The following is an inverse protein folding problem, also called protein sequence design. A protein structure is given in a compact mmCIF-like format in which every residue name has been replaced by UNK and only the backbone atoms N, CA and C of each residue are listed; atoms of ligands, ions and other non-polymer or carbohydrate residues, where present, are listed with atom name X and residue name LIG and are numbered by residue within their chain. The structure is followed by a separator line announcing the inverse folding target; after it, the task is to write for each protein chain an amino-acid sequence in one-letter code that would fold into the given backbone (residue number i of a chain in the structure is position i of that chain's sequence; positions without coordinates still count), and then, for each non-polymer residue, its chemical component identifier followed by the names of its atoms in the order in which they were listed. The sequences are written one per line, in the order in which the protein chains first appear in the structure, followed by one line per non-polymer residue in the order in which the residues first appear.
data_IF_579302019884
#
_entry.id   IF_579302019884
#
_cell.length_a   1.000
_cell.length_b   1.000
_cell.length_c   1.000
_cell.angle_alpha   90.00
_cell.angle_beta   90.00
_cell.angle_gamma   90.00
#
_symmetry.space_group_name_H-M   'P 1'
#
loop_
_entity.id
_entity.type
_entity.pdbx_description
1 polymer ?
#
# COMPACT_ATOMS: atom_id res chain seq x y z
N UNK A 1 -13.38 -29.10 -26.10
CA UNK A 1 -14.47 -29.71 -24.67
C UNK A 1 -14.05 -28.72 -23.75
N UNK A 2 -12.97 -28.25 -23.11
CA UNK A 2 -12.55 -27.16 -22.11
C UNK A 2 -13.00 -26.37 -21.93
N UNK A 3 -12.95 -25.47 -23.34
CA UNK A 3 -12.89 -24.33 -23.79
C UNK A 3 -14.44 -23.61 -23.68
N UNK A 4 -15.52 -24.83 -24.41
CA UNK A 4 -16.68 -24.71 -24.65
C UNK A 4 -17.52 -24.60 -23.08
N UNK A 5 -17.03 -25.61 -22.25
CA UNK A 5 -17.52 -25.16 -20.99
C UNK A 5 -16.97 -24.19 -19.79
N UNK A 6 -15.67 -23.64 -20.15
CA UNK A 6 -15.71 -22.45 -19.60
C UNK A 6 -16.97 -20.88 -20.09
N UNK A 7 -16.52 -21.20 -21.52
CA UNK A 7 -17.95 -19.90 -22.36
C UNK A 7 -18.87 -20.70 -21.66
N UNK A 8 -19.89 -21.39 -21.77
CA UNK A 8 -21.28 -21.47 -21.35
C UNK A 8 -21.08 -21.33 -19.32
N UNK A 9 -20.30 -21.55 -19.28
CA UNK A 9 -20.31 -20.90 -17.69
C UNK A 9 -20.35 -19.89 -17.76
N UNK A 10 -19.06 -18.93 -18.19
CA UNK A 10 -19.08 -17.43 -18.18
C UNK A 10 -20.38 -16.97 -18.51
N UNK A 11 -21.23 -17.12 -19.83
CA UNK A 11 -22.62 -16.88 -20.26
C UNK A 11 -23.26 -17.11 -19.64
N UNK A 12 -23.70 -17.87 -18.34
CA UNK A 12 -24.82 -18.59 -17.51
C UNK A 12 -24.50 -17.29 -16.35
N UNK A 13 -23.29 -17.07 -15.96
CA UNK A 13 -22.85 -16.12 -15.03
C UNK A 13 -23.19 -14.90 -15.58
N UNK A 14 -23.35 -14.46 -16.82
CA UNK A 14 -23.42 -13.19 -17.51
C UNK A 14 -25.01 -13.10 -17.49
N UNK A 15 -25.90 -13.87 -17.77
CA UNK A 15 -27.30 -14.81 -17.83
C UNK A 15 -27.89 -13.81 -16.45
N UNK A 16 -27.29 -14.77 -15.52
CA UNK A 16 -27.68 -14.62 -13.93
C UNK A 16 -27.55 -13.23 -13.90
N UNK A 17 -26.11 -12.52 -13.69
CA UNK A 17 -25.97 -11.35 -12.95
C UNK A 17 -26.57 -10.35 -13.63
N UNK A 18 -26.97 -10.08 -15.45
CA UNK A 18 -28.00 -9.13 -15.96
C UNK A 18 -29.11 -9.34 -15.33
N UNK A 19 -29.48 -10.65 -14.90
CA UNK A 19 -31.31 -10.52 -14.91
C UNK A 19 -31.81 -10.89 -13.36
N UNK A 20 -30.63 -10.91 -12.61
CA UNK A 20 -31.00 -10.88 -10.90
C UNK A 20 -29.95 -9.98 -10.16
N UNK A 21 -29.63 -8.92 -10.57
CA UNK A 21 -28.95 -8.15 -10.30
C UNK A 21 -29.27 -7.45 -8.98
N UNK A 22 -30.81 -7.48 -9.05
CA UNK A 22 -31.77 -7.52 -7.19
C UNK A 22 -31.72 -8.68 -6.00
N UNK A 23 -31.66 -9.53 -6.63
CA UNK A 23 -31.52 -10.37 -5.51
C UNK A 23 -29.61 -10.90 -5.13
N UNK A 24 -29.09 -10.14 -4.19
CA UNK A 24 -28.28 -10.16 -4.00
C UNK A 24 -27.14 -11.22 -3.05
N UNK A 25 -28.14 -12.45 -2.77
CA UNK A 25 -27.49 -13.87 -2.27
C UNK A 25 -27.22 -14.32 -3.57
N UNK A 26 -27.93 -14.36 -4.84
CA UNK A 26 -27.76 -15.07 -6.18
C UNK A 26 -26.28 -13.90 -6.60
N UNK A 27 -25.76 -13.13 -6.84
CA UNK A 27 -24.99 -12.06 -6.54
C UNK A 27 -23.68 -12.48 -5.84
N UNK A 28 -23.62 -12.81 -4.31
CA UNK A 28 -22.94 -13.72 -3.63
C UNK A 28 -22.58 -15.27 -3.92
N UNK A 29 -23.35 -15.75 -4.43
CA UNK A 29 -23.21 -17.35 -4.97
C UNK A 29 -22.22 -17.26 -6.09
N UNK A 30 -22.99 -16.01 -6.80
CA UNK A 30 -21.79 -15.58 -8.35
C UNK A 30 -20.71 -15.70 -8.03
N UNK A 31 -20.73 -14.35 -7.16
CA UNK A 31 -19.18 -14.00 -6.99
C UNK A 31 -17.95 -15.09 -6.39
N UNK A 32 -18.98 -16.00 -5.39
CA UNK A 32 -17.96 -16.97 -5.13
C UNK A 32 -17.59 -17.48 -6.12
N UNK A 33 -18.36 -18.03 -6.95
CA UNK A 33 -18.13 -19.36 -7.76
C UNK A 33 -17.02 -18.64 -9.03
N UNK A 34 -17.29 -17.53 -9.00
CA UNK A 34 -16.15 -16.90 -10.39
C UNK A 34 -14.78 -16.41 -9.44
N UNK A 35 -15.27 -16.46 -8.12
CA UNK A 35 -14.01 -16.18 -7.48
C UNK A 35 -13.15 -17.51 -7.48
N UNK A 36 -13.64 -18.61 -7.59
CA UNK A 36 -13.11 -20.17 -7.55
C UNK A 36 -12.32 -20.64 -8.65
N UNK A 37 -13.31 -19.85 -10.13
CA UNK A 37 -13.00 -20.29 -11.51
C UNK A 37 -11.70 -19.46 -11.41
N UNK A 38 -11.55 -17.94 -11.27
CA UNK A 38 -10.08 -17.14 -11.82
C UNK A 38 -8.91 -17.57 -10.76
N UNK A 39 -8.97 -18.83 -9.89
CA UNK A 39 -8.13 -19.53 -8.97
C UNK A 39 -7.41 -20.96 -9.59
N UNK A 40 -8.32 -21.04 -10.76
CA UNK A 40 -7.75 -22.51 -11.55
C UNK A 40 -6.54 -22.19 -11.97
N UNK A 41 -5.61 -23.77 -12.06
CA UNK A 41 -4.40 -23.66 -12.87
C UNK A 41 -4.37 -22.78 -14.00
N UNK A 42 -5.30 -23.18 -14.74
CA UNK A 42 -5.17 -22.57 -16.33
C UNK A 42 -6.05 -21.26 -16.49
N UNK A 43 -6.58 -20.46 -15.01
CA UNK A 43 -6.82 -19.32 -14.93
C UNK A 43 -6.57 -17.88 -16.04
N UNK A 44 -5.13 -17.91 -15.93
CA UNK A 44 -4.44 -16.48 -16.75
C UNK A 44 -4.77 -17.07 -18.05
N UNK A 45 -4.54 -18.29 -18.53
CA UNK A 45 -4.17 -18.54 -20.08
C UNK A 45 -6.01 -18.72 -20.51
N UNK A 46 -6.77 -18.94 -20.30
CA UNK A 46 -8.46 -19.51 -20.43
C UNK A 46 -9.25 -18.45 -19.49
N UNK A 47 -9.64 -17.97 -18.61
CA UNK A 47 -10.43 -17.58 -17.57
C UNK A 47 -10.34 -15.87 -18.03
N UNK A 48 -9.28 -15.65 -17.25
CA UNK A 48 -9.20 -14.52 -16.89
C UNK A 48 -9.38 -13.16 -18.29
N UNK A 49 -8.56 -13.84 -19.51
CA UNK A 49 -8.77 -13.40 -20.58
C UNK A 49 -10.40 -13.10 -20.93
N UNK A 50 -11.26 -14.10 -21.07
CA UNK A 50 -12.56 -13.84 -21.43
C UNK A 50 -13.70 -12.92 -20.45
N UNK A 51 -12.85 -12.89 -19.22
CA UNK A 51 -14.11 -12.50 -17.68
C UNK A 51 -13.34 -10.53 -18.33
N UNK A 52 -11.90 -10.47 -18.38
CA UNK A 52 -11.53 -9.07 -18.81
C UNK A 52 -12.78 -8.54 -20.22
N UNK A 53 -12.75 -9.76 -21.55
CA UNK A 53 -13.03 -9.11 -22.24
C UNK A 53 -15.18 -9.20 -22.56
N UNK A 54 -15.43 -9.44 -21.24
CA UNK A 54 -16.79 -9.45 -21.00
C UNK A 54 -17.33 -7.93 -20.40
N UNK A 55 -18.92 -7.86 -20.20
CA UNK A 55 -18.73 -6.84 -19.16
C UNK A 55 -18.75 -7.33 -17.06
N UNK A 56 -18.28 -8.36 -16.67
CA UNK A 56 -18.12 -8.82 -15.58
C UNK A 56 -17.12 -7.68 -14.92
N UNK A 57 -15.93 -7.32 -15.45
CA UNK A 57 -15.53 -6.13 -14.36
C UNK A 57 -16.69 -5.08 -14.23
N UNK A 58 -17.33 -4.56 -14.84
CA UNK A 58 -17.96 -3.22 -14.82
C UNK A 58 -19.18 -3.32 -13.74
N UNK A 59 -19.42 -5.07 -13.74
CA UNK A 59 -20.39 -5.25 -12.54
C UNK A 59 -20.19 -5.76 -11.42
N UNK A 60 -18.79 -6.41 -11.37
CA UNK A 60 -18.05 -6.69 -10.45
C UNK A 60 -17.89 -4.96 -9.51
N UNK A 61 -17.57 -4.14 -10.02
CA UNK A 61 -17.43 -3.00 -9.49
C UNK A 61 -18.65 -2.08 -8.80
N UNK A 62 -19.71 -2.35 -10.04
CA UNK A 62 -21.23 -1.85 -9.34
C UNK A 62 -21.57 -2.46 -8.31
N UNK A 63 -20.89 -3.68 -7.69
CA UNK A 63 -21.54 -4.47 -6.16
C UNK A 63 -20.81 -4.10 -5.21
N UNK A 64 -19.75 -3.51 -5.49
CA UNK A 64 -19.06 -2.90 -4.11
C UNK A 64 -18.95 -2.70 -2.88
N UNK A 65 -20.28 -1.57 -3.52
CA UNK A 65 -21.24 -0.09 -2.40
C UNK A 65 -21.71 -1.81 -1.99
N UNK A 66 -21.64 -1.70 -0.61
CA UNK A 66 -22.21 -2.95 -0.08
C UNK A 66 -23.63 -2.07 0.34
N UNK A 67 -25.22 -3.09 -0.27
CA UNK A 67 -26.34 -2.92 0.01
C UNK A 67 -26.90 -2.97 1.83
N UNK A 68 -27.28 -1.34 2.39
CA UNK A 68 -27.63 -1.73 3.52
C UNK A 68 -28.07 -2.96 4.66
N UNK A 69 -29.05 -3.50 3.56
CA UNK A 69 -29.95 -4.24 3.49
C UNK A 69 -30.11 -5.99 3.13
N UNK A 70 -28.41 -5.66 2.83
CA UNK A 70 -27.47 -7.11 2.32
C UNK A 70 -26.22 -7.19 3.23
N UNK A 71 -25.66 -6.24 3.61
CA UNK A 71 -24.70 -6.27 4.14
C UNK A 71 -23.31 -6.52 3.22
N UNK A 72 -22.47 -6.82 3.60
CA UNK A 72 -21.06 -7.19 2.95
C UNK A 72 -20.45 -8.50 2.44
N UNK A 73 -21.36 -9.35 2.23
CA UNK A 73 -21.30 -10.69 1.52
C UNK A 73 -20.97 -10.70 -0.40
N UNK A 74 -21.86 -10.01 -0.44
CA UNK A 74 -21.74 -9.52 -1.84
C UNK A 74 -20.69 -8.64 -2.44
N UNK A 75 -19.94 -7.63 -2.12
CA UNK A 75 -19.32 -7.06 -2.58
C UNK A 75 -17.96 -7.29 -1.79
N UNK A 76 -17.48 -8.56 -0.32
CA UNK A 76 -16.62 -9.33 -0.12
C UNK A 76 -16.25 -10.13 -1.48
N UNK A 77 -17.40 -11.08 -1.80
CA UNK A 77 -16.96 -11.86 -3.17
C UNK A 77 -16.49 -10.98 -4.18
N UNK A 78 -16.89 -10.06 -4.83
CA UNK A 78 -16.93 -9.18 -5.78
C UNK A 78 -15.43 -8.59 -5.51
N UNK A 79 -15.16 -8.07 -4.52
CA UNK A 79 -13.98 -7.31 -4.62
C UNK A 79 -12.55 -8.98 -4.60
N UNK A 80 -12.96 -10.44 -4.14
CA UNK A 80 -11.89 -11.21 -4.17
C UNK A 80 -11.91 -11.35 -5.69
N UNK A 81 -13.09 -11.87 -6.41
CA UNK A 81 -13.00 -11.69 -7.94
C UNK A 81 -12.07 -10.84 -8.55
N UNK A 82 -12.16 -9.62 -8.46
CA UNK A 82 -11.56 -8.13 -8.46
C UNK A 82 -9.74 -8.70 -8.05
N UNK A 83 -9.60 -8.84 -7.08
CA UNK A 83 -8.35 -9.11 -6.88
C UNK A 83 -7.27 -10.48 -7.26
N UNK A 84 -8.60 -11.69 -7.60
CA UNK A 84 -7.35 -12.73 -8.37
C UNK A 84 -7.38 -12.19 -10.27
N UNK A 85 -8.32 -10.80 -10.30
CA UNK A 85 -8.05 -10.38 -11.74
C UNK A 85 -6.65 -9.34 -11.98
N UNK A 86 -6.22 -8.63 -10.45
CA UNK A 86 -5.20 -7.49 -10.52
C UNK A 86 -4.10 -8.33 -9.95
N UNK A 87 -4.31 -9.48 -9.40
CA UNK A 87 -2.95 -10.23 -9.02
C UNK A 87 -2.37 -11.48 -10.13
N UNK A 88 -3.16 -11.43 -11.43
CA UNK A 88 -2.70 -12.23 -12.82
C UNK A 88 -1.66 -11.42 -13.45
N UNK A 89 -0.93 -12.46 -14.14
CA UNK A 89 -0.05 -11.93 -15.04
C UNK A 89 -0.67 -11.31 -16.19
N UNK A 90 -1.99 -11.54 -16.23
CA UNK A 90 -2.98 -10.83 -17.48
C UNK A 90 -2.58 -8.83 -17.19
N UNK A 91 -2.85 -8.31 -18.37
CA UNK A 91 -2.64 -7.28 -18.27
C UNK A 91 -3.73 -6.27 -17.76
N UNK A 92 -3.67 -5.40 -16.87
CA UNK A 92 -4.96 -4.90 -16.54
C UNK A 92 -5.58 -3.57 -16.63
N UNK A 93 -5.16 -3.38 -18.04
CA UNK A 93 -5.65 -1.92 -19.09
C UNK A 93 -6.99 -1.93 -18.79
N UNK A 94 -7.51 -3.07 -19.03
CA UNK A 94 -9.59 -2.79 -18.73
C UNK A 94 -10.00 -2.71 -17.59
N UNK A 95 -9.25 -2.82 -16.38
CA UNK A 95 -9.66 -2.75 -15.13
C UNK A 95 -9.34 -1.01 -14.51
N UNK A 96 -8.38 -0.69 -15.29
CA UNK A 96 -8.24 0.87 -14.74
C UNK A 96 -8.87 1.43 -16.16
N UNK A 97 -9.46 1.20 -17.29
CA UNK A 97 -10.11 1.89 -18.06
C UNK A 97 -11.74 1.91 -17.73
N UNK A 98 -12.10 0.59 -16.50
CA UNK A 98 -13.50 0.58 -16.06
C UNK A 98 -13.10 1.35 -14.57
N UNK A 99 -11.97 2.19 -14.48
CA UNK A 99 -12.12 2.83 -12.87
C UNK A 99 -12.18 1.98 -11.85
N UNK A 100 -10.95 0.66 -11.87
CA UNK A 100 -11.50 -0.09 -10.72
C UNK A 100 -10.60 0.73 -9.68
N UNK A 101 -8.99 1.31 -10.10
CA UNK A 101 -8.23 1.45 -9.33
C UNK A 101 -9.21 2.81 -8.37
N UNK A 102 -9.79 4.00 -9.13
CA UNK A 102 -10.60 4.78 -8.61
C UNK A 102 -11.48 4.18 -7.43
N UNK A 103 -12.38 3.21 -7.83
CA UNK A 103 -13.76 3.10 -7.10
C UNK A 103 -13.11 2.10 -5.68
N UNK A 104 -12.46 1.53 -6.08
CA UNK A 104 -11.90 0.63 -5.22
C UNK A 104 -10.92 1.35 -3.74
N UNK A 105 -10.28 2.44 -4.30
CA UNK A 105 -9.95 3.65 -3.41
C UNK A 105 -10.19 4.51 -2.58
N UNK A 106 -11.83 5.08 -3.41
CA UNK A 106 -12.58 5.51 -3.03
C UNK A 106 -13.69 4.96 -2.08
N UNK A 107 -13.60 3.69 -2.37
CA UNK A 107 -14.15 2.71 -1.10
C UNK A 107 -13.62 2.59 -0.03
N UNK A 108 -12.03 2.30 0.14
CA UNK A 108 -10.79 2.14 1.01
C UNK A 108 -10.88 3.44 1.92
N UNK A 109 -11.42 5.02 1.25
CA UNK A 109 -11.52 6.24 2.03
C UNK A 109 -12.42 5.87 2.75
N UNK A 110 -13.61 5.40 2.14
CA UNK A 110 -14.87 5.33 2.78
C UNK A 110 -14.47 4.42 4.55
N UNK A 111 -14.65 3.30 3.93
CA UNK A 111 -14.73 2.54 4.98
C UNK A 111 -13.26 2.77 5.99
N UNK A 112 -12.15 3.26 5.92
CA UNK A 112 -10.93 4.39 6.57
C UNK A 112 -11.60 4.86 7.48
N UNK A 113 -12.27 5.75 7.27
CA UNK A 113 -13.52 7.19 7.98
C UNK A 113 -14.30 6.38 8.74
N UNK A 114 -15.16 5.46 7.99
CA UNK A 114 -16.01 4.69 9.41
C UNK A 114 -15.42 4.10 10.57
N UNK A 115 -13.76 3.40 10.12
CA UNK A 115 -13.56 2.72 11.04
C UNK A 115 -12.27 3.84 12.29
N UNK A 116 -12.24 4.86 11.13
CA UNK A 116 -11.82 5.87 12.79
C UNK A 116 -12.39 6.60 13.68
N UNK A 117 -13.18 6.47 13.02
CA UNK A 117 -14.93 7.23 14.00
C UNK A 117 -15.65 5.84 15.15
N UNK A 118 -14.72 5.45 15.07
CA UNK A 118 -14.96 3.95 15.74
C UNK A 118 -16.07 2.40 15.49
N UNK A 119 -16.09 2.83 14.27
CA UNK A 119 -17.25 1.85 13.77
C UNK A 119 -16.57 0.29 13.90
N UNK A 120 -17.43 -0.84 14.50
CA UNK A 120 -16.95 -2.23 15.13
C UNK A 120 -17.81 -3.29 14.41
N UNK A 121 -18.18 -2.76 13.42
CA UNK A 121 -19.23 -3.94 12.27
C UNK A 121 -18.00 -4.99 11.94
N UNK A 122 -18.69 -6.25 12.67
CA UNK A 122 -17.72 -7.61 12.39
C UNK A 122 -17.69 -7.77 11.00
N UNK A 123 -16.11 -7.83 10.32
CA UNK A 123 -16.60 -8.70 8.88
C UNK A 123 -15.81 -7.54 7.84
N UNK A 124 -15.82 -5.93 8.23
CA UNK A 124 -15.21 -5.15 7.62
C UNK A 124 -14.12 -5.44 6.96
N UNK A 125 -13.09 -5.93 7.59
CA UNK A 125 -12.01 -6.68 7.25
C UNK A 125 -11.78 -7.94 5.51
N UNK A 126 -12.90 -8.14 6.08
CA UNK A 126 -13.32 -9.34 4.73
C UNK A 126 -13.36 -8.66 3.96
N UNK A 127 -13.94 -7.62 3.59
CA UNK A 127 -14.07 -6.44 2.00
C UNK A 127 -12.59 -5.57 2.36
N UNK A 128 -11.94 -5.37 3.27
CA UNK A 128 -10.58 -4.43 3.13
C UNK A 128 -9.53 -5.08 2.92
N UNK A 129 -9.21 -6.66 2.88
CA UNK A 129 -8.69 -7.03 2.80
C UNK A 129 -8.25 -7.43 1.10
N UNK A 130 -9.18 -7.67 -0.01
CA UNK A 130 -9.12 -8.05 -1.30
C UNK A 130 -8.93 -6.98 -1.72
N UNK A 131 -10.16 -5.49 -1.61
CA UNK A 131 -9.56 -4.13 -1.85
C UNK A 131 -8.04 -3.69 -1.57
N UNK A 132 -7.44 -3.96 -0.38
CA UNK A 132 -6.09 -3.57 -0.82
C UNK A 132 -5.24 -4.40 -1.64
N UNK A 133 -5.62 -5.48 -1.41
CA UNK A 133 -4.63 -5.97 -2.33
C UNK A 133 -5.04 -5.99 -4.03
N UNK A 134 -6.45 -5.52 -4.48
CA UNK A 134 -6.32 -4.75 -5.76
C UNK A 134 -6.11 -3.30 -5.84
N UNK A 135 -6.31 -2.34 -4.84
CA UNK A 135 -5.42 -1.10 -5.34
C UNK A 135 -4.20 -1.04 -5.00
N UNK A 136 -3.54 -1.94 -4.47
CA UNK A 136 -2.16 -1.89 -4.57
C UNK A 136 -1.33 -3.06 -5.69
N UNK A 137 -1.98 -3.93 -6.49
CA UNK A 137 -1.83 -4.21 -7.56
C UNK A 137 -2.14 -3.68 -8.92
N UNK A 138 -3.06 -3.01 -8.72
CA UNK A 138 -3.19 -2.05 -9.82
C UNK A 138 -2.53 -0.69 -9.68
N UNK A 139 -1.79 0.25 -8.47
CA UNK A 139 -1.19 1.31 -8.28
C UNK A 139 0.50 0.51 -9.03
N UNK A 140 0.64 -0.56 -8.96
CA UNK A 140 2.36 -1.48 -9.40
C UNK A 140 2.11 -1.06 -11.10
N UNK A 141 0.59 -1.30 -11.76
CA UNK A 141 0.71 -1.69 -13.08
C UNK A 141 0.06 -0.59 -13.29
N UNK A 142 -0.54 0.82 -13.26
CA UNK A 142 -1.23 2.20 -13.24
C UNK A 142 0.36 2.58 -13.51
N UNK A 143 0.39 4.06 -14.87
CA UNK A 143 0.92 4.52 -15.69
C UNK A 143 1.13 5.76 -14.29
N UNK A 144 2.53 6.30 -14.52
CA UNK A 144 2.63 7.10 -13.51
C UNK A 144 2.47 8.63 -13.89
N UNK A 145 1.75 8.66 -14.96
CA UNK A 145 1.37 9.93 -15.39
C UNK A 145 -0.39 10.02 -15.45
N UNK A 146 -0.70 8.42 -15.15
CA UNK A 146 -2.07 8.55 -15.13
C UNK A 146 -2.31 8.27 -13.26
N UNK A 147 -1.87 8.13 -12.25
CA UNK A 147 -2.20 7.96 -11.11
C UNK A 147 -2.68 9.00 -10.71
N UNK A 148 -2.68 10.05 -10.79
CA UNK A 148 -3.16 11.49 -10.44
C UNK A 148 -4.86 11.61 -10.66
N UNK A 149 -5.59 10.80 -12.11
CA UNK A 149 -6.43 10.89 -13.01
C UNK A 149 -7.18 9.41 -12.47
N UNK A 150 -6.34 8.23 -11.69
CA UNK A 150 -7.24 7.20 -11.11
C UNK A 150 -7.18 7.20 -9.84
N UNK A 151 -6.57 8.18 -8.73
CA UNK A 151 -6.98 8.22 -7.36
C UNK A 151 -6.38 9.78 -7.51
N UNK A 152 -7.79 10.38 -7.04
CA UNK A 152 -8.11 11.54 -7.27
C UNK A 152 -8.26 12.12 -5.14
N UNK A 153 -8.35 10.92 -4.53
CA UNK A 153 -8.67 11.33 -2.88
C UNK A 153 -7.35 11.11 -2.84
N UNK A 154 -7.08 12.65 -1.91
CA UNK A 154 -5.30 12.08 -0.92
C UNK A 154 -5.74 11.61 0.40
N UNK A 155 -7.09 11.83 1.21
CA UNK A 155 -7.66 11.38 2.03
C UNK A 155 -7.37 9.69 2.00
N UNK A 156 -7.27 9.04 0.89
CA UNK A 156 -6.55 7.97 1.10
C UNK A 156 -5.61 7.44 1.83
N UNK A 157 -4.64 8.21 1.89
CA UNK A 157 -3.63 8.34 2.74
C UNK A 157 -3.69 8.37 4.42
N UNK A 158 -5.21 9.07 4.69
CA UNK A 158 -5.50 8.94 6.23
C UNK A 158 -5.94 7.93 6.60
N UNK A 159 -6.87 7.08 5.69
CA UNK A 159 -7.73 6.02 5.47
C UNK A 159 -6.70 5.25 5.56
N UNK A 160 -5.80 4.57 4.81
CA UNK A 160 -4.61 3.68 4.94
C UNK A 160 -3.96 3.68 6.70
N UNK A 161 -3.60 4.77 6.71
CA UNK A 161 -3.69 4.87 8.19
C UNK A 161 -3.80 4.40 9.76
N UNK A 162 -5.37 4.71 9.30
CA UNK A 162 -6.48 4.54 10.37
C UNK A 162 -6.53 3.03 10.07
N UNK A 163 -6.59 2.30 8.80
CA UNK A 163 -6.52 0.91 8.76
C UNK A 163 -4.99 0.55 9.45
N UNK A 164 -4.17 0.86 9.10
CA UNK A 164 -2.63 0.16 9.75
C UNK A 164 -2.79 0.16 11.40
N UNK A 165 -3.57 1.26 12.27
CA UNK A 165 -3.54 1.69 13.24
C UNK A 165 -4.70 0.46 14.16
N UNK A 166 -5.90 0.78 13.21
CA UNK A 166 -6.97 -0.30 13.75
C UNK A 166 -6.58 -1.64 14.08
N UNK A 167 -5.71 -2.17 12.56
CA UNK A 167 -5.91 -3.66 12.48
C UNK A 167 -4.40 -4.13 13.02
N UNK A 168 -3.40 -3.27 13.71
CA UNK A 168 -1.89 -3.92 14.11
C UNK A 168 -1.81 -4.64 15.10
N UNK A 169 -2.32 -4.60 15.87
CA UNK A 169 -2.42 -5.66 16.49
C UNK A 169 -3.55 -6.80 16.47
N UNK A 170 -4.49 -6.62 16.11
CA UNK A 170 -5.67 -7.97 15.61
C UNK A 170 -5.65 -8.56 14.63
N UNK A 171 -5.02 -8.11 13.45
CA UNK A 171 -4.45 -8.21 12.30
C UNK A 171 -3.48 -8.16 11.79
N UNK A 172 -2.15 -8.21 12.00
CA UNK A 172 -0.86 -7.58 11.60
C UNK A 172 -0.39 -7.80 9.93
N UNK A 173 -1.06 -8.73 9.70
CA UNK A 173 -1.32 -9.05 8.04
C UNK A 173 -1.95 -8.48 7.26
N UNK A 174 -3.10 -7.58 7.53
CA UNK A 174 -4.03 -6.87 7.09
C UNK A 174 -3.25 -5.26 7.34
N UNK A 175 -2.84 -4.94 8.78
CA UNK A 175 -2.39 -4.04 8.50
C UNK A 175 -0.77 -3.46 7.65
N UNK A 176 -0.23 -4.70 7.48
CA UNK A 176 0.95 -4.78 6.18
C UNK A 176 0.58 -4.55 5.28
N UNK A 177 -0.49 -5.22 4.71
CA UNK A 177 -1.39 -4.96 2.97
C UNK A 177 -1.59 -3.38 3.17
N UNK A 178 -1.99 -2.48 4.03
CA UNK A 178 -2.27 -1.55 4.11
C UNK A 178 -0.66 -0.34 3.99
N UNK A 179 -0.07 -0.89 4.88
CA UNK A 179 0.90 -0.18 4.64
C UNK A 179 1.81 -0.61 3.00
N UNK A 180 1.78 -1.87 3.07
CA UNK A 180 2.37 -1.82 1.12
C UNK A 180 1.93 -1.23 0.43
N UNK A 181 0.11 -0.96 0.05
CA UNK A 181 -0.28 0.17 -0.56
C UNK A 181 0.17 1.69 -0.41
N UNK A 182 0.01 1.85 1.16
CA UNK A 182 0.31 3.29 1.36
C UNK A 182 2.45 3.86 0.90
N UNK A 183 2.71 2.60 1.16
CA UNK A 183 4.36 2.59 0.59
C UNK A 183 4.14 3.28 -1.64
N UNK A 184 3.39 1.92 -2.09
CA UNK A 184 3.29 2.42 -3.36
C UNK A 184 2.59 3.11 -4.03
N UNK A 185 1.76 4.18 -3.01
CA UNK A 185 1.10 5.31 -2.94
C UNK A 185 2.03 6.23 -3.20
N UNK A 186 3.36 6.22 -2.15
CA UNK A 186 4.00 7.59 -2.26
C UNK A 186 5.29 7.30 -3.03
N UNK A 187 5.39 6.19 -3.66
CA UNK A 187 6.73 5.65 -4.51
C UNK A 187 7.23 6.71 -5.88
N UNK A 188 5.53 7.41 -6.14
CA UNK A 188 5.46 8.35 -7.69
C UNK A 188 4.92 9.10 -7.33
N UNK A 189 3.63 9.97 -6.72
CA UNK A 189 3.49 10.78 -6.19
C UNK A 189 3.84 11.95 -5.12
N UNK A 190 4.25 12.94 -5.34
CA UNK A 190 4.97 14.08 -5.09
C UNK A 190 3.06 14.57 -4.21
N UNK A 191 1.89 14.35 -4.45
CA UNK A 191 0.90 15.02 -3.88
C UNK A 191 0.78 14.23 -2.70
N UNK A 192 0.80 12.84 -2.64
CA UNK A 192 0.44 11.60 -2.00
C UNK A 192 1.29 11.89 -0.53
N UNK A 193 2.88 12.24 -0.67
CA UNK A 193 3.59 12.93 0.02
C UNK A 193 3.31 13.93 0.98
N UNK A 194 2.87 14.56 -0.25
CA UNK A 194 2.80 16.07 0.40
C UNK A 194 1.56 15.88 1.77
N UNK A 195 0.51 15.23 1.45
CA UNK A 195 -0.75 15.12 1.63
C UNK A 195 -0.31 14.15 3.54
N UNK A 196 1.11 13.06 3.58
CA UNK A 196 1.18 12.89 4.88
C UNK A 196 1.53 13.69 5.85
N UNK A 197 2.54 14.53 5.43
CA UNK A 197 2.73 15.73 5.77
C UNK A 197 1.84 16.72 6.22
N UNK A 198 0.71 17.12 4.93
CA UNK A 198 -0.27 18.20 5.63
C UNK A 198 -0.87 17.70 6.84
N UNK A 199 -1.53 16.28 6.64
CA UNK A 199 -2.11 15.81 7.41
C UNK A 199 -1.38 15.23 9.06
N UNK A 200 -0.36 15.96 9.34
CA UNK A 200 0.54 15.06 10.10
C UNK A 200 0.48 13.86 10.42
N UNK A 201 0.64 12.87 9.46
CA UNK A 201 0.35 11.29 9.41
C UNK A 201 1.94 10.82 9.71
N UNK A 202 2.78 11.52 9.82
CA UNK A 202 4.82 11.53 9.83
C UNK A 202 4.79 10.74 11.11
N UNK A 203 4.34 11.63 12.10
CA UNK A 203 4.06 11.09 13.68
C UNK A 203 4.04 9.98 13.90
N UNK A 204 2.35 9.38 13.59
CA UNK A 204 2.18 8.48 13.52
C UNK A 204 2.68 6.82 13.09
N UNK A 205 3.24 7.17 11.52
CA UNK A 205 4.15 6.11 11.03
C UNK A 205 5.61 5.73 11.54
N UNK A 206 6.10 6.78 12.50
CA UNK A 206 7.49 6.82 13.20
C UNK A 206 6.81 5.64 13.90
N UNK A 207 5.59 6.07 14.75
CA UNK A 207 5.50 4.98 15.68
C UNK A 207 5.61 3.71 15.30
N UNK A 208 5.72 3.55 14.02
CA UNK A 208 5.14 1.60 13.77
C UNK A 208 6.41 1.59 13.70
N UNK A 209 7.70 2.44 13.52
CA UNK A 209 9.01 1.41 13.14
C UNK A 209 9.78 0.46 14.45
N UNK A 210 9.21 0.16 15.82
CA UNK A 210 9.18 -0.71 16.55
C UNK A 210 8.99 -2.11 16.25
N UNK A 211 7.65 -1.81 14.92
CA UNK A 211 7.11 -3.63 14.82
C UNK A 211 7.38 -4.04 13.76
N UNK A 212 7.67 -5.01 14.15
CA UNK A 212 8.07 -5.89 12.85
C UNK A 212 7.34 -7.05 12.25
N UNK A 213 7.38 -7.68 12.13
CA UNK A 213 6.96 -8.73 10.87
C UNK A 213 6.25 -8.04 9.08
N UNK A 214 7.51 -7.28 8.83
CA UNK A 214 7.55 -6.29 7.68
C UNK A 214 6.88 -5.46 7.58
N UNK A 215 6.11 -4.65 8.72
CA UNK A 215 5.37 -3.52 8.76
C UNK A 215 6.36 -2.31 9.24
N UNK A 216 7.64 -2.56 9.82
CA UNK A 216 8.44 -1.42 9.69
C UNK A 216 9.33 -1.27 8.71
N UNK A 217 9.60 -1.99 7.89
CA UNK A 217 10.12 -1.69 6.65
C UNK A 217 9.43 -1.59 5.14
N UNK A 218 8.51 -1.87 5.40
CA UNK A 218 7.53 -0.90 4.58
C UNK A 218 7.13 0.62 4.89
N UNK A 219 6.96 0.49 6.35
CA UNK A 219 6.88 2.31 6.74
C UNK A 219 8.42 3.31 6.70
N UNK A 220 9.33 2.59 6.83
CA UNK A 220 10.86 2.52 6.49
C UNK A 220 10.55 2.98 4.82
N UNK A 221 10.16 2.51 4.22
CA UNK A 221 10.29 2.57 2.99
C UNK A 221 9.53 4.07 2.53
N UNK A 222 7.88 3.72 2.98
CA UNK A 222 6.91 5.48 2.86
C UNK A 222 7.49 6.65 3.41
N UNK A 223 8.74 6.41 4.42
CA UNK A 223 9.86 7.63 5.05
C UNK A 223 10.86 7.61 3.76
N UNK A 224 11.20 6.61 3.44
CA UNK A 224 12.64 6.96 2.28
C UNK A 224 11.30 7.34 0.65
N UNK A 225 10.14 7.20 0.39
CA UNK A 225 9.86 7.97 -0.41
C UNK A 225 9.59 9.32 -0.59
N UNK A 226 8.84 9.63 0.67
CA UNK A 226 8.94 11.12 1.09
C UNK A 226 10.37 11.71 1.28
N UNK A 227 11.64 11.01 1.58
CA UNK A 227 12.95 12.02 2.12
C UNK A 227 13.62 12.11 0.31
N UNK A 228 13.15 11.13 -0.65
CA UNK A 228 13.35 11.46 -1.86
C UNK A 228 13.04 12.75 -2.74
N UNK A 229 11.75 13.23 -2.07
CA UNK A 229 11.77 14.55 -2.99
C UNK A 229 11.94 15.30 -1.54
N UNK A 230 13.35 15.74 -1.63
CA UNK A 230 14.40 16.97 -1.34
C UNK A 230 13.96 17.99 -0.31
N UNK A 231 12.51 18.88 -1.30
CA UNK A 231 11.90 19.40 -0.66
C UNK A 231 11.33 19.50 1.06
N UNK A 232 11.24 18.50 1.17
CA UNK A 232 10.20 17.36 2.33
C UNK A 232 11.03 17.05 3.64
N UNK A 233 12.84 17.26 3.34
CA UNK A 233 13.29 16.73 4.38
C UNK A 233 13.57 17.38 5.55
N UNK A 234 13.55 18.84 5.64
CA UNK A 234 13.51 20.06 6.72
C UNK A 234 12.38 19.43 7.57
N UNK A 235 10.94 19.03 6.97
CA UNK A 235 9.80 19.31 7.38
C UNK A 235 9.69 17.23 8.08
N UNK A 236 10.58 16.25 7.37
CA UNK A 236 10.40 15.23 8.28
C UNK A 236 11.43 15.48 9.71
N UNK A 237 12.67 16.07 8.77
CA UNK A 237 13.66 16.21 10.53
C UNK A 237 12.58 17.10 11.90
N UNK A 238 11.49 18.10 11.20
CA UNK A 238 10.96 18.54 12.56
C UNK A 238 10.35 17.64 12.84
N UNK A 239 9.24 16.46 12.02
CA UNK A 239 8.59 15.31 12.62
C UNK A 239 9.96 14.53 13.16
N UNK A 240 10.75 14.64 13.57
CA UNK A 240 11.25 13.50 14.42
C UNK A 240 11.79 12.24 13.51
N UNK A 241 12.00 12.95 12.27
CA UNK A 241 12.71 10.81 11.34
C UNK A 241 13.87 10.97 12.14
N UNK A 242 15.08 11.88 12.27
CA UNK A 242 16.08 11.98 12.62
C UNK A 242 16.16 11.07 13.97
N UNK A 243 15.32 11.25 14.87
CA UNK A 243 15.29 10.38 15.86
C UNK A 243 15.57 8.81 16.02
N UNK A 244 14.24 8.68 15.48
CA UNK A 244 13.71 7.72 14.63
C UNK A 244 14.61 6.86 14.03
N UNK A 245 15.29 7.32 13.43
CA UNK A 245 16.56 6.86 12.50
C UNK A 245 17.63 6.56 13.26
N UNK A 246 18.41 7.63 14.22
CA UNK A 246 19.25 6.88 15.40
C UNK A 246 18.95 5.57 16.28
N UNK A 247 17.18 5.21 15.73
CA UNK A 247 17.00 4.16 17.19
C UNK A 247 16.71 3.05 16.16
N UNK A 248 16.72 3.37 14.63
CA UNK A 248 16.69 2.25 13.57
C UNK A 248 17.79 1.57 12.86
N UNK A 249 19.02 2.70 13.19
CA UNK A 249 19.94 2.43 12.90
C UNK A 249 21.18 0.74 14.24
N UNK A 250 20.18 1.14 15.13
CA UNK A 250 20.49 0.25 16.43
C UNK A 250 19.83 -1.43 16.35
N UNK A 251 19.09 -1.40 15.49
CA UNK A 251 18.17 -2.87 14.99
C UNK A 251 19.28 -3.83 14.54
N UNK A 252 18.60 -5.13 14.84
CA UNK A 252 19.96 -6.45 14.02
C UNK A 252 19.39 -6.28 13.16
N UNK A 253 18.65 -5.98 12.47
CA UNK A 253 17.38 -5.92 10.96
C UNK A 253 18.54 -5.73 10.29
N UNK A 254 19.22 -6.04 9.13
CA UNK A 254 20.01 -5.67 8.35
C UNK A 254 19.43 -4.77 7.01
N UNK A 255 18.46 -5.23 6.93
CA UNK A 255 17.36 -4.38 6.06
C UNK A 255 16.94 -3.17 5.98
N UNK A 256 16.46 -3.06 7.60
CA UNK A 256 16.13 -2.04 8.23
C UNK A 256 17.21 -0.89 8.66
N UNK A 257 18.52 -1.16 9.09
CA UNK A 257 19.89 -0.45 9.30
C UNK A 257 20.20 0.12 7.99
N UNK A 258 20.34 -0.49 6.97
CA UNK A 258 20.82 -0.22 5.33
C UNK A 258 19.84 0.60 4.71
N UNK A 259 19.01 0.33 4.88
CA UNK A 259 17.28 1.26 4.49
C UNK A 259 17.65 2.58 5.11
N UNK A 260 17.48 2.73 6.58
CA UNK A 260 17.75 3.52 7.16
C UNK A 260 19.37 4.84 7.17
N UNK A 261 19.91 4.12 6.68
CA UNK A 261 21.68 4.60 6.13
C UNK A 261 20.98 5.41 4.41
N UNK A 262 20.02 5.18 3.65
CA UNK A 262 19.73 5.47 2.42
C UNK A 262 19.09 7.05 3.17
N UNK A 263 17.97 6.80 4.12
CA UNK A 263 17.21 7.75 4.55
C UNK A 263 17.76 8.86 4.86
N UNK A 264 18.78 8.47 6.05
CA UNK A 264 20.18 9.51 6.64
C UNK A 264 20.41 10.29 5.56
N UNK A 265 21.36 9.56 4.70
CA UNK A 265 21.99 10.39 3.66
C UNK A 265 20.88 11.35 2.62
N UNK A 266 19.87 11.23 1.68
CA UNK A 266 18.40 12.04 1.66
C UNK A 266 18.30 13.07 2.53
N UNK A 267 18.51 12.65 3.92
CA UNK A 267 17.98 14.22 4.77
C UNK A 267 19.70 14.94 5.23
N UNK A 268 20.27 14.52 5.11
CA UNK A 268 21.32 15.35 5.37
C UNK A 268 22.62 15.96 4.28
N UNK A 269 22.18 15.22 2.83
CA UNK A 269 22.42 15.81 1.53
C UNK A 269 21.29 16.98 1.61
N UNK A 270 20.64 17.25 1.81
CA UNK A 270 19.48 18.13 1.46
C UNK A 270 19.83 19.25 2.42
N UNK A 271 20.23 19.44 3.35
CA UNK A 271 20.48 20.84 4.12
C UNK A 271 21.57 20.49 5.40
N UNK A 272 22.76 21.29 5.33
CA UNK A 272 23.45 21.39 6.50
C UNK A 272 22.68 20.98 7.64
N UNK A 273 21.62 21.56 8.20
CA UNK A 273 21.27 21.63 9.31
C UNK A 273 20.82 20.43 9.87
N UNK A 274 20.22 19.35 8.91
CA UNK A 274 20.09 18.25 9.55
C UNK A 274 20.85 17.58 9.70
N UNK A 275 22.01 17.83 9.29
CA UNK A 275 23.73 17.25 9.68
C UNK A 275 24.22 17.40 11.10
N UNK A 276 24.49 18.64 10.92
CA UNK A 276 24.48 19.44 12.71
C UNK A 276 23.48 18.58 13.32
N UNK A 277 22.23 18.57 13.47
CA UNK A 277 20.94 18.10 14.52
C UNK A 277 21.24 16.62 14.66
N UNK A 278 21.61 15.85 13.56
CA UNK A 278 21.85 14.47 13.77
C UNK A 278 22.76 14.00 14.64
N UNK A 279 24.37 14.87 14.18
CA UNK A 279 25.42 15.18 15.21
C UNK A 279 25.14 15.46 16.75
N UNK A 280 23.80 16.37 16.85
CA UNK A 280 23.90 16.86 17.84
C UNK A 280 22.92 15.71 19.18
N UNK A 281 22.80 14.35 18.19
CA UNK A 281 21.83 13.53 18.50
C UNK A 281 22.65 12.19 18.77
N UNK A 282 23.90 12.46 18.63
CA UNK A 282 25.00 11.64 18.96
C UNK A 282 24.95 10.58 17.67
N UNK A 283 24.27 10.66 16.82
CA UNK A 283 24.38 9.93 15.24
C UNK A 283 26.00 9.87 14.86
N UNK A 284 26.89 10.74 14.86
CA UNK A 284 28.05 10.74 14.38
C UNK A 284 28.93 8.73 15.20
N UNK A 285 28.66 8.75 16.76
CA UNK A 285 29.24 7.61 17.06
C UNK A 285 28.64 6.23 16.49
N UNK A 286 27.21 6.73 16.04
CA UNK A 286 26.19 5.19 15.65
C UNK A 286 27.16 4.58 14.34
N UNK A 287 27.09 5.93 13.72
CA UNK A 287 27.81 5.35 12.23
C UNK A 287 29.32 5.03 12.40
N UNK A 288 29.83 5.36 13.11
CA UNK A 288 31.36 4.73 13.47
C UNK A 288 30.84 3.19 14.01
N UNK A 289 30.42 3.10 14.86
CA UNK A 289 29.94 1.88 15.69
C UNK A 289 29.92 0.77 14.10
N UNK A 290 28.74 1.23 13.12
CA UNK A 290 28.44 0.51 12.08
C UNK A 290 29.52 0.67 11.41
N UNK A 291 30.64 1.49 11.18
CA UNK A 291 31.49 1.67 10.15
C UNK A 291 32.76 0.06 10.74
N UNK A 292 32.58 0.75 11.68
CA UNK A 292 33.93 -0.92 12.67
C UNK A 292 33.18 -2.20 12.47
N UNK A 293 31.80 -2.37 12.92
CA UNK A 293 31.33 -3.67 13.53
C UNK A 293 30.71 -4.66 11.99
N UNK A 294 30.26 -3.97 11.13
CA UNK A 294 29.48 -3.91 10.03
C UNK A 294 30.52 -4.63 9.21
N UNK A 295 29.77 -5.40 7.78
CA UNK A 295 31.08 -5.23 6.36
C UNK A 295 29.51 -5.08 5.25
N UNK A 296 30.71 -5.31 3.96
CA UNK A 296 29.34 -5.04 2.97
C UNK A 296 28.93 -3.36 2.41
N UNK A 297 27.71 -3.02 2.01
CA UNK A 297 26.99 -2.25 2.28
C UNK A 297 27.10 -1.32 3.27
N UNK A 298 26.63 -2.02 4.27
CA UNK A 298 26.39 -1.06 5.80
C UNK A 298 27.81 -0.05 6.11
N UNK A 299 28.63 -0.95 6.20
CA UNK A 299 29.90 0.02 6.02
C UNK A 299 30.65 0.78 5.28
N UNK A 300 29.86 0.57 3.83
CA UNK A 300 30.22 1.44 2.86
C UNK A 300 29.64 2.61 2.88
N UNK A 301 28.26 2.46 3.27
CA UNK A 301 26.91 4.00 3.30
C UNK A 301 27.60 4.28 4.61
N UNK A 302 27.89 4.02 5.91
CA UNK A 302 27.99 4.82 7.24
C UNK A 302 29.71 5.17 6.54
N UNK A 303 30.81 4.60 6.52
CA UNK A 303 31.93 5.55 5.59
C UNK A 303 31.72 6.63 5.04
N UNK A 304 30.73 6.34 4.34
CA UNK A 304 30.71 7.93 3.23
C UNK A 304 29.96 8.78 3.78
N UNK A 305 29.09 8.83 4.49
CA UNK A 305 28.18 9.85 4.76
C UNK A 305 29.06 10.14 6.13
N UNK A 306 30.05 9.97 6.89
CA UNK A 306 30.75 10.46 7.74
C UNK A 306 32.28 11.16 6.98
N UNK A 307 32.47 10.51 6.29
CA UNK A 307 33.75 11.20 5.53
C UNK A 307 33.12 12.50 4.25
N UNK A 308 32.01 12.38 3.76
CA UNK A 308 31.19 13.44 2.62
C UNK A 308 30.43 14.45 3.50
N UNK A 309 29.89 14.09 4.22
CA UNK A 309 28.53 14.27 4.73
C UNK A 309 28.62 15.30 6.50
N UNK A 310 29.27 14.89 7.22
CA UNK A 310 29.09 15.25 8.69
C UNK A 310 30.50 15.70 9.17
N UNK A 311 32.38 14.54 8.32
CA UNK A 311 33.26 15.69 8.99
C UNK A 311 33.58 16.99 8.37
N UNK A 312 33.24 17.48 7.42
CA UNK A 312 33.70 18.83 7.27
C UNK A 312 33.06 20.05 8.06
N UNK A 313 32.27 19.92 9.11
CA UNK A 313 31.70 20.88 9.65
C UNK A 313 33.17 21.12 11.13
N UNK A 314 34.11 20.37 11.06
CA UNK A 314 35.07 20.96 12.00
C UNK A 314 36.10 20.94 11.92
N UNK A 315 36.13 22.04 10.81
CA UNK A 315 37.23 23.13 10.26
C UNK A 315 36.84 24.15 10.01
#
# INVERSE_FOLDING_TARGET
MYSSNANMSLLMFLCVNQNQRHNLAVVEAVGFTLSQLLQAKDAAEKIIPMVLASSLPSHLLSVLTPDPNFGLAPAIECAWCLHYLTCSIVDKRELLAHGALSQCSSLLVSLGDAIAVGNKEEGIELLVCPLLRCVGNLLASCPVGDLNTQVCDVHLVVALCALIQAYLQTRPALARESAWVLNNLTAHSSDFCSALLSFNLVPGLIQLLPFSQGINTLILRVLANVSHKKKFCVQLGQLGLLSALCATLKMTDQEMVTLSLDILFMLVSSTPQLAEEFERQGGLSLLEAIQYNSEGEMRRRATYLLEHHLLFVLW
#
